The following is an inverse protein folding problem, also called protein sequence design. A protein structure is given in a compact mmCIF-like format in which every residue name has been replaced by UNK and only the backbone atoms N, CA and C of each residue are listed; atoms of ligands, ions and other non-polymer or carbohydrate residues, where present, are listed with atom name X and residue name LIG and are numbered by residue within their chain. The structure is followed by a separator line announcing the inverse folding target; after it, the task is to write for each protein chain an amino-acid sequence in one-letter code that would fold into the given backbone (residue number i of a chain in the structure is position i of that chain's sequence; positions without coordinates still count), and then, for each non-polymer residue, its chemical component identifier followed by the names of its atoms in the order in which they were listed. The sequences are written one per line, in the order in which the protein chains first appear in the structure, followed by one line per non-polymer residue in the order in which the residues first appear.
data_IF_597793930864
#
_entry.id   IF_597793930864
#
_cell.length_a   1.000
_cell.length_b   1.000
_cell.length_c   1.000
_cell.angle_alpha   90.00
_cell.angle_beta   90.00
_cell.angle_gamma   90.00
#
_symmetry.space_group_name_H-M   'P 1'
#
loop_
_entity.id
_entity.type
_entity.pdbx_description
1 polymer ?
#
# COMPACT_ATOMS: atom_id res chain seq x y z
N UNK A 1 -70.22 -37.72 -44.02
CA UNK A 1 -68.53 -37.73 -44.14
C UNK A 1 -68.41 -36.64 -44.14
N UNK A 2 -67.03 -36.01 -43.61
CA UNK A 2 -65.88 -34.80 -43.62
C UNK A 2 -66.46 -33.16 -43.42
N UNK A 3 -66.57 -32.74 -42.32
CA UNK A 3 -66.52 -31.30 -41.81
C UNK A 3 -64.62 -31.34 -41.63
N UNK A 4 -64.40 -30.08 -41.58
CA UNK A 4 -63.33 -29.30 -41.63
C UNK A 4 -62.56 -28.51 -40.85
N UNK A 5 -61.20 -28.31 -40.44
CA UNK A 5 -60.42 -28.01 -39.93
C UNK A 5 -60.44 -27.70 -38.00
N UNK A 6 -59.03 -26.80 -37.82
CA UNK A 6 -58.12 -27.00 -37.84
C UNK A 6 -57.27 -26.83 -36.59
N UNK A 7 -55.86 -27.63 -36.48
CA UNK A 7 -55.13 -27.58 -34.90
C UNK A 7 -53.41 -27.25 -34.66
N UNK A 8 -53.89 -25.75 -34.56
CA UNK A 8 -53.07 -25.13 -33.83
C UNK A 8 -51.06 -25.71 -34.33
N UNK A 9 -50.07 -24.97 -34.92
CA UNK A 9 -49.01 -24.76 -34.56
C UNK A 9 -48.48 -24.82 -33.42
N UNK A 10 -48.18 -25.46 -32.33
CA UNK A 10 -47.66 -24.92 -31.31
C UNK A 10 -46.04 -24.34 -31.20
N UNK A 11 -46.05 -23.17 -31.03
CA UNK A 11 -44.62 -22.57 -31.11
C UNK A 11 -43.86 -22.58 -29.70
N UNK A 12 -42.61 -23.59 -30.40
CA UNK A 12 -41.60 -24.00 -29.18
C UNK A 12 -41.09 -22.90 -28.99
N UNK A 13 -41.65 -22.15 -27.46
CA UNK A 13 -40.48 -21.80 -26.72
C UNK A 13 -39.09 -22.22 -26.16
N UNK A 14 -38.35 -21.91 -26.80
CA UNK A 14 -36.94 -22.49 -26.43
C UNK A 14 -36.82 -22.45 -25.12
N UNK A 15 -37.15 -23.20 -24.02
CA UNK A 15 -36.83 -23.36 -22.81
C UNK A 15 -35.17 -23.62 -22.70
N UNK A 16 -34.04 -23.14 -22.46
CA UNK A 16 -33.06 -23.70 -22.03
C UNK A 16 -33.06 -24.03 -21.26
N UNK A 17 -33.06 -25.40 -21.34
CA UNK A 17 -32.79 -26.53 -20.28
C UNK A 17 -31.54 -26.63 -20.35
N UNK A 18 -31.21 -25.82 -18.82
CA UNK A 18 -29.26 -26.30 -18.24
C UNK A 18 -29.50 -27.36 -17.33
N UNK A 19 -29.07 -28.39 -17.28
CA UNK A 19 -29.19 -28.98 -16.58
C UNK A 19 -28.39 -28.62 -15.42
N UNK A 20 -29.66 -29.11 -14.25
CA UNK A 20 -29.22 -28.73 -12.61
C UNK A 20 -27.75 -28.73 -12.49
N UNK A 21 -26.94 -30.01 -12.99
CA UNK A 21 -25.62 -29.76 -12.91
C UNK A 21 -24.60 -28.87 -13.44
N UNK A 22 -24.78 -28.81 -14.11
CA UNK A 22 -23.86 -27.83 -15.04
C UNK A 22 -24.71 -26.11 -14.45
N UNK A 23 -25.76 -26.00 -14.22
CA UNK A 23 -25.94 -25.08 -13.19
C UNK A 23 -25.22 -24.19 -12.03
N UNK A 24 -25.09 -25.55 -11.56
CA UNK A 24 -24.72 -25.82 -10.22
C UNK A 24 -22.34 -25.56 -10.42
N UNK A 25 -22.48 -26.13 -11.45
CA UNK A 25 -21.09 -26.20 -11.85
C UNK A 25 -20.49 -24.51 -12.71
N UNK A 26 -21.70 -23.98 -13.32
CA UNK A 26 -21.07 -22.49 -13.29
C UNK A 26 -21.12 -21.91 -11.89
N UNK A 27 -22.20 -22.03 -11.08
CA UNK A 27 -22.32 -21.53 -9.92
C UNK A 27 -20.56 -21.76 -9.14
N UNK A 28 -20.52 -22.71 -8.78
CA UNK A 28 -19.19 -22.79 -8.23
C UNK A 28 -18.33 -22.21 -9.03
N UNK A 29 -18.25 -22.21 -10.65
CA UNK A 29 -16.60 -21.55 -10.46
C UNK A 29 -16.74 -20.23 -10.69
N UNK A 30 -18.27 -19.54 -10.65
CA UNK A 30 -18.12 -18.36 -10.36
C UNK A 30 -17.75 -18.01 -9.26
N UNK A 31 -18.45 -18.67 -8.47
CA UNK A 31 -17.76 -18.09 -6.81
C UNK A 31 -16.65 -18.24 -6.60
N UNK A 32 -15.93 -19.43 -7.21
CA UNK A 32 -14.09 -19.54 -6.74
C UNK A 32 -13.68 -18.23 -8.06
N UNK A 33 -13.99 -17.96 -8.63
CA UNK A 33 -13.05 -16.84 -9.52
C UNK A 33 -13.53 -15.71 -9.00
N UNK A 34 -14.70 -15.27 -8.40
CA UNK A 34 -14.76 -14.54 -7.64
C UNK A 34 -13.99 -13.86 -6.25
N UNK A 35 -13.75 -14.87 -5.57
CA UNK A 35 -13.07 -15.66 -4.30
C UNK A 35 -11.88 -15.43 -4.97
N UNK A 36 -11.22 -15.65 -5.65
CA UNK A 36 -9.55 -15.75 -6.25
C UNK A 36 -9.32 -13.95 -7.30
N UNK A 37 -10.77 -13.17 -7.49
CA UNK A 37 -10.32 -12.09 -7.86
C UNK A 37 -10.35 -10.84 -6.61
N UNK A 38 -11.14 -11.10 -5.58
CA UNK A 38 -11.22 -10.71 -3.96
C UNK A 38 -9.46 -10.93 -3.42
N UNK A 39 -9.35 -12.04 -3.55
CA UNK A 39 -7.82 -12.80 -2.91
C UNK A 39 -6.69 -12.28 -3.38
N UNK A 40 -6.59 -11.89 -4.69
CA UNK A 40 -5.78 -10.97 -5.58
C UNK A 40 -5.95 -9.29 -5.48
N UNK A 41 -6.94 -9.02 -5.30
CA UNK A 41 -7.17 -7.70 -5.23
C UNK A 41 -6.80 -7.52 -3.31
N UNK A 42 -7.05 -8.35 -2.27
CA UNK A 42 -6.67 -7.78 -1.16
C UNK A 42 -4.69 -8.28 -1.14
N UNK A 43 -4.46 -9.01 -1.74
CA UNK A 43 -2.94 -9.44 -2.11
C UNK A 43 -2.65 -8.16 -2.36
N UNK A 44 -3.11 -7.00 -3.40
CA UNK A 44 -2.53 -6.36 -4.30
C UNK A 44 -2.87 -5.16 -3.08
N UNK A 45 -3.87 -4.95 -2.25
CA UNK A 45 -3.57 -4.03 -1.52
C UNK A 45 -2.49 -3.79 -0.02
N UNK A 46 -1.91 -5.00 -0.07
CA UNK A 46 -0.70 -5.38 0.83
C UNK A 46 0.37 -5.37 -0.39
N UNK A 47 0.72 -3.98 -0.87
CA UNK A 47 1.96 -3.43 -1.52
C UNK A 47 2.57 -4.74 -2.84
N UNK A 48 2.87 -4.05 -3.89
CA UNK A 48 3.91 -4.54 -4.75
C UNK A 48 4.64 -3.27 -4.45
N UNK A 49 5.38 -2.85 -4.23
CA UNK A 49 6.75 -2.15 -5.20
C UNK A 49 7.44 -2.80 -5.85
N UNK A 50 7.05 -2.23 -7.15
CA UNK A 50 7.95 -2.35 -8.26
C UNK A 50 6.97 -1.91 -9.50
N UNK A 51 7.22 -0.44 -10.08
CA UNK A 51 7.06 -0.15 -10.97
C UNK A 51 8.19 0.54 -11.56
N UNK A 52 9.33 -0.11 -12.23
CA UNK A 52 10.31 0.52 -12.72
C UNK A 52 10.18 0.79 -13.86
N UNK A 53 9.32 1.76 -14.76
CA UNK A 53 9.93 2.47 -15.52
C UNK A 53 11.11 3.13 -16.23
N UNK A 54 11.85 2.58 -17.29
CA UNK A 54 12.64 2.98 -17.86
C UNK A 54 12.63 4.52 -18.21
N UNK A 55 13.43 5.40 -17.39
CA UNK A 55 13.54 6.54 -18.02
C UNK A 55 15.26 7.20 -17.91
N UNK A 56 15.62 7.80 -18.68
CA UNK A 56 16.99 7.65 -19.84
C UNK A 56 18.42 8.33 -18.82
N UNK A 57 19.50 7.45 -18.31
CA UNK A 57 20.57 7.22 -17.99
C UNK A 57 20.92 8.71 -18.25
N UNK A 58 20.88 9.43 -17.21
CA UNK A 58 21.92 10.71 -16.84
C UNK A 58 22.14 11.55 -15.54
N UNK A 59 22.18 10.06 -14.81
CA UNK A 59 22.40 10.59 -12.81
C UNK A 59 23.45 9.53 -11.92
N UNK A 60 23.93 10.29 -11.44
CA UNK A 60 24.75 9.67 -10.56
C UNK A 60 24.07 8.47 -9.39
N UNK A 61 23.96 7.45 -9.78
CA UNK A 61 22.93 6.40 -9.38
C UNK A 61 23.70 5.94 -7.96
N UNK A 62 23.20 6.52 -6.63
CA UNK A 62 23.32 6.26 -5.08
C UNK A 62 22.81 7.34 -4.36
N UNK A 63 21.17 7.04 -4.35
CA UNK A 63 20.28 8.13 -4.16
C UNK A 63 20.21 7.95 -2.74
N UNK A 64 20.13 6.75 -1.88
CA UNK A 64 20.30 6.30 -0.58
C UNK A 64 21.61 5.06 -0.43
N UNK A 65 22.01 4.61 0.79
CA UNK A 65 22.78 2.91 0.71
C UNK A 65 21.44 2.34 0.93
N UNK A 66 22.40 1.17 0.64
CA UNK A 66 21.18 -0.58 0.29
C UNK A 66 20.62 -0.33 1.67
N UNK A 67 20.59 -0.07 2.47
CA UNK A 67 20.51 -0.69 4.07
C UNK A 67 19.53 0.61 4.28
N UNK A 68 19.45 1.31 3.50
CA UNK A 68 18.29 2.85 3.74
C UNK A 68 17.08 3.02 2.74
N UNK A 69 16.25 3.72 3.34
CA UNK A 69 14.80 3.52 2.45
C UNK A 69 14.74 5.18 1.88
N UNK A 70 14.70 5.00 0.27
CA UNK A 70 14.52 6.21 -0.20
C UNK A 70 13.20 6.98 -0.39
N UNK A 71 13.21 7.88 -0.32
CA UNK A 71 11.77 8.57 -0.48
C UNK A 71 11.51 9.96 -0.41
N UNK A 72 10.92 10.97 -1.33
CA UNK A 72 10.95 12.30 -1.56
C UNK A 72 12.28 13.08 -1.58
N UNK A 73 13.83 12.55 -1.72
CA UNK A 73 14.60 12.56 -1.91
C UNK A 73 16.06 12.81 -0.62
N UNK A 74 15.01 12.25 0.31
CA UNK A 74 15.66 12.02 1.74
C UNK A 74 15.76 10.45 1.82
N UNK A 75 16.93 10.06 2.71
CA UNK A 75 17.03 8.28 3.19
C UNK A 75 16.24 8.47 4.73
N UNK A 76 15.92 7.18 5.20
CA UNK A 76 15.31 6.98 6.01
C UNK A 76 16.26 5.06 6.31
N UNK A 77 16.37 5.49 7.75
CA UNK A 77 16.65 4.61 8.57
C UNK A 77 16.34 4.03 9.50
N UNK A 78 15.27 2.33 9.83
CA UNK A 78 14.51 2.27 10.60
C UNK A 78 15.43 1.26 11.65
N UNK A 79 15.89 1.78 13.23
CA UNK A 79 16.68 1.02 13.82
C UNK A 79 15.94 0.08 14.74
N UNK A 80 16.60 -1.15 14.72
CA UNK A 80 16.11 -2.02 15.18
C UNK A 80 16.39 -2.06 16.59
N UNK A 81 17.31 -1.26 17.42
CA UNK A 81 17.36 -1.38 18.87
C UNK A 81 16.75 -0.33 19.22
N UNK A 82 16.10 -0.33 20.93
CA UNK A 82 15.62 0.94 21.13
C UNK A 82 16.45 1.24 22.47
N UNK A 83 16.40 2.98 22.00
CA UNK A 83 17.43 4.09 22.50
C UNK A 83 16.42 4.78 22.81
N UNK A 84 17.05 5.47 23.43
CA UNK A 84 16.66 6.93 24.85
C UNK A 84 16.97 7.82 23.26
N UNK A 85 16.26 8.90 23.41
CA UNK A 85 16.28 10.05 21.96
C UNK A 85 17.78 10.52 22.35
N UNK A 86 17.98 10.92 23.14
CA UNK A 86 19.48 11.35 23.28
C UNK A 86 20.35 10.50 22.29
N UNK A 87 20.21 9.22 22.84
CA UNK A 87 21.39 8.02 21.95
C UNK A 87 20.76 7.70 20.69
N UNK A 88 19.32 7.90 20.43
CA UNK A 88 19.41 7.36 18.81
C UNK A 88 19.68 8.83 18.23
N UNK A 89 19.74 9.94 18.83
CA UNK A 89 20.11 11.04 18.08
C UNK A 89 21.98 10.96 17.65
N UNK A 90 22.92 10.43 18.69
CA UNK A 90 23.63 10.53 18.92
C UNK A 90 23.98 9.63 17.64
N UNK A 91 23.37 8.08 17.63
CA UNK A 91 23.50 6.89 16.73
C UNK A 91 23.29 7.61 15.54
N UNK A 92 22.47 8.19 15.12
CA UNK A 92 22.04 8.90 13.97
C UNK A 92 23.00 9.90 12.90
N UNK A 93 23.70 10.55 14.50
CA UNK A 93 25.13 11.67 13.66
C UNK A 93 26.17 10.61 13.41
N UNK A 94 26.11 9.73 13.89
CA UNK A 94 27.63 8.49 14.19
C UNK A 94 27.42 8.02 12.28
N UNK A 95 25.90 7.83 12.07
CA UNK A 95 25.74 7.59 10.38
C UNK A 95 25.62 8.29 9.70
N UNK A 96 26.07 9.89 9.95
CA UNK A 96 26.10 10.95 8.97
C UNK A 96 24.60 11.60 8.98
N UNK A 97 23.37 11.02 9.84
CA UNK A 97 22.03 11.94 9.79
C UNK A 97 21.78 12.21 11.01
N UNK A 98 20.41 12.61 11.09
CA UNK A 98 19.74 12.98 12.03
C UNK A 98 18.60 12.43 12.35
N UNK A 99 17.89 12.40 13.50
CA UNK A 99 17.01 11.68 13.92
C UNK A 99 15.94 12.16 12.86
N UNK A 100 14.62 11.50 12.27
CA UNK A 100 14.10 11.90 11.03
C UNK A 100 13.09 13.17 11.37
N UNK A 101 13.97 14.13 10.08
CA UNK A 101 13.04 15.78 10.16
C UNK A 101 12.13 15.15 8.82
N UNK A 102 10.54 15.89 9.54
CA UNK A 102 9.07 15.49 8.48
C UNK A 102 8.82 17.22 8.77
N UNK A 103 9.12 17.45 7.42
CA UNK A 103 8.70 18.28 6.60
C UNK A 103 7.34 18.58 6.22
N UNK A 104 6.62 17.45 5.59
CA UNK A 104 5.33 17.03 4.82
C UNK A 104 4.55 16.18 5.54
N UNK A 105 3.29 15.56 5.14
CA UNK A 105 2.46 15.24 5.42
C UNK A 105 2.43 13.95 4.79
N UNK A 106 3.04 13.72 3.76
CA UNK A 106 3.45 12.78 2.97
C UNK A 106 4.26 11.54 3.38
N UNK A 107 5.51 12.92 4.24
CA UNK A 107 6.70 11.92 4.64
C UNK A 107 6.06 11.32 5.59
N UNK A 108 5.20 11.98 6.64
CA UNK A 108 4.39 11.71 7.69
C UNK A 108 4.13 10.00 7.61
N UNK A 109 2.58 10.31 6.63
CA UNK A 109 2.23 9.61 5.80
C UNK A 109 2.83 7.85 5.74
N UNK A 110 4.00 8.28 4.46
CA UNK A 110 4.94 7.35 4.02
C UNK A 110 5.36 6.71 5.45
N UNK A 111 6.22 7.42 6.63
CA UNK A 111 6.80 6.83 7.38
C UNK A 111 5.43 5.55 8.57
N UNK A 112 4.30 6.17 9.09
CA UNK A 112 3.40 5.91 9.70
C UNK A 112 2.90 4.37 8.75
N UNK A 113 2.83 4.22 7.21
CA UNK A 113 2.36 3.24 6.71
C UNK A 113 4.05 2.15 6.79
N UNK A 114 5.28 2.47 6.93
CA UNK A 114 6.33 2.07 6.68
C UNK A 114 6.24 1.12 8.09
N UNK A 115 6.17 1.84 9.31
CA UNK A 115 6.88 1.38 10.70
C UNK A 115 5.36 0.94 11.10
N UNK A 116 4.34 0.82 10.56
CA UNK A 116 3.49 0.21 11.05
C UNK A 116 2.75 0.68 12.61
N UNK A 117 2.49 -0.18 13.94
CA UNK A 117 2.30 0.31 14.70
C UNK A 117 3.13 0.51 15.91
N UNK A 118 4.40 0.41 15.39
CA UNK A 118 5.63 0.98 16.25
C UNK A 118 5.97 1.49 16.43
N UNK A 119 6.24 2.12 17.54
CA UNK A 119 6.58 3.43 18.01
C UNK A 119 8.13 3.92 17.71
N UNK A 120 8.36 4.96 17.17
CA UNK A 120 10.09 4.98 16.72
C UNK A 120 10.19 6.46 17.34
N UNK A 121 11.56 7.24 17.60
CA UNK A 121 11.93 8.37 17.53
C UNK A 121 12.17 9.09 16.50
N UNK A 122 11.22 9.90 16.27
CA UNK A 122 12.02 11.36 15.51
C UNK A 122 12.34 12.39 15.98
N UNK A 123 12.56 13.34 14.95
CA UNK A 123 14.17 14.27 15.11
C UNK A 123 13.25 15.74 16.02
N UNK A 124 11.87 15.49 16.77
CA UNK A 124 10.95 16.51 17.13
C UNK A 124 11.29 16.59 18.76
N UNK A 125 12.14 17.56 19.06
CA UNK A 125 11.79 17.53 20.30
C UNK A 125 11.65 18.99 21.16
N UNK A 126 11.06 19.14 21.97
CA UNK A 126 11.08 20.03 22.88
C UNK A 126 11.71 20.41 24.68
N UNK A 127 11.86 21.61 24.83
CA UNK A 127 12.82 21.31 26.57
C UNK A 127 11.64 22.21 27.11
N UNK A 128 11.44 22.25 28.49
CA UNK A 128 10.46 22.75 28.77
C UNK A 128 10.14 24.19 28.79
N UNK A 129 9.12 24.57 28.59
CA UNK A 129 8.14 25.73 28.08
C UNK A 129 9.03 26.63 26.73
N UNK A 130 9.49 25.55 26.01
CA UNK A 130 10.12 26.25 24.87
C UNK A 130 9.30 25.83 23.68
N UNK A 131 8.99 26.05 22.39
CA UNK A 131 8.83 25.71 21.35
C UNK A 131 9.27 24.30 21.10
N UNK A 132 8.73 23.26 20.23
CA UNK A 132 9.00 22.24 19.42
C UNK A 132 9.68 22.70 18.52
N UNK A 133 11.05 21.85 18.48
CA UNK A 133 12.38 21.72 17.75
C UNK A 133 12.62 20.71 16.54
N UNK A 134 12.61 20.58 15.89
CA UNK A 134 13.59 19.09 14.61
C UNK A 134 14.52 19.40 15.11
N UNK A 135 15.75 18.27 14.79
CA UNK A 135 16.87 18.03 14.89
C UNK A 135 17.37 18.84 13.85
N UNK A 136 17.27 19.45 12.73
CA UNK A 136 17.85 20.21 12.04
C UNK A 136 17.67 21.42 12.88
N UNK A 137 17.33 21.72 13.68
CA UNK A 137 16.83 22.96 14.41
C UNK A 137 15.70 23.91 13.58
N UNK A 138 15.17 23.64 12.85
CA UNK A 138 13.54 24.42 12.69
C UNK A 138 12.61 24.28 13.89
N UNK A 139 11.60 25.51 14.10
CA UNK A 139 10.98 25.32 14.99
C UNK A 139 9.61 24.39 14.05
N UNK A 140 8.56 23.62 14.85
CA UNK A 140 7.89 23.05 14.63
C UNK A 140 6.73 24.15 14.60
N UNK A 141 5.67 24.13 13.52
CA UNK A 141 4.99 24.78 12.91
C UNK A 141 3.53 23.89 13.13
N UNK A 142 3.07 23.06 13.55
CA UNK A 142 1.63 22.90 14.24
C UNK A 142 0.84 22.15 12.88
N UNK A 143 1.71 21.71 11.80
CA UNK A 143 0.90 21.17 11.11
C UNK A 143 0.61 19.60 11.11
#
# INVERSE_FOLDING_TARGET
DNAASPHFAAQHEGSLQVPIPCAVVNVVLITVLIIALIAISVGQYNCPGQYISPLPSNSHVSSCSDDWIGYQRKCYFISTEKKGWTLAQNFCYEQGATLAFIDSEKDMSFLKQYVGTTNHWIGLKTEDGQTWKWSNGKEFNNW
#
